data_IF_680625751857
#
_entry.id   IF_680625751857
#
_cell.length_a   1.000
_cell.length_b   1.000
_cell.length_c   1.000
_cell.angle_alpha   90.00
_cell.angle_beta   90.00
_cell.angle_gamma   90.00
#
_symmetry.space_group_name_H-M   'P 1'
#
loop_
_entity.id
_entity.type
_entity.pdbx_description
1 polymer ?
#
# COMPACT_ATOMS: atom_id res chain seq x y z
N UNK A 1 -10.89 8.87 20.82
CA UNK A 1 -12.14 8.23 20.24
C UNK A 1 -11.22 6.69 20.05
N UNK A 2 -11.55 5.29 20.32
CA UNK A 2 -10.69 4.24 20.46
C UNK A 2 -9.80 4.13 19.17
N UNK A 3 -10.05 4.39 18.08
CA UNK A 3 -9.08 4.19 17.29
C UNK A 3 -8.08 5.13 17.03
N UNK A 4 -8.52 6.65 17.49
CA UNK A 4 -7.21 7.68 17.40
C UNK A 4 -6.25 7.13 18.49
N UNK A 5 -6.80 6.81 19.36
CA UNK A 5 -6.01 6.29 20.84
C UNK A 5 -5.00 5.14 19.96
N UNK A 6 -5.37 4.21 19.61
CA UNK A 6 -4.86 3.21 19.36
C UNK A 6 -3.86 3.64 18.15
N UNK A 7 -3.30 4.39 17.29
CA UNK A 7 -2.98 5.00 16.44
C UNK A 7 -1.94 5.75 16.92
N UNK A 8 -2.01 6.36 18.16
CA UNK A 8 -1.10 7.69 18.88
C UNK A 8 -0.16 6.53 19.89
N UNK A 9 -0.97 5.47 20.48
CA UNK A 9 -0.11 4.54 21.07
C UNK A 9 1.13 3.76 19.66
N UNK A 10 0.31 2.90 19.01
CA UNK A 10 1.52 2.59 18.13
C UNK A 10 2.53 3.43 17.34
N UNK A 11 1.86 4.78 17.18
CA UNK A 11 2.96 5.25 16.59
C UNK A 11 4.37 5.61 17.64
N UNK A 12 3.60 5.84 19.04
CA UNK A 12 4.69 6.22 20.18
C UNK A 12 5.63 4.87 20.31
N UNK A 13 4.79 3.44 19.73
CA UNK A 13 5.63 2.58 20.75
C UNK A 13 6.75 1.98 19.29
N UNK A 14 6.17 2.02 18.17
CA UNK A 14 6.93 1.78 16.69
C UNK A 14 7.69 2.93 15.87
N UNK A 15 7.59 3.68 16.29
CA UNK A 15 8.18 5.31 16.09
C UNK A 15 7.97 5.39 14.74
N UNK A 16 6.31 5.46 14.78
CA UNK A 16 5.68 5.93 12.96
C UNK A 16 5.46 7.27 12.86
N UNK A 17 6.01 7.38 11.75
CA UNK A 17 5.94 9.07 11.19
C UNK A 17 4.34 9.21 10.51
N UNK A 18 3.73 10.43 10.71
CA UNK A 18 2.74 10.97 10.09
C UNK A 18 2.61 10.45 8.99
N UNK A 19 3.30 9.99 8.23
CA UNK A 19 3.28 9.59 6.87
C UNK A 19 2.74 7.91 6.65
N UNK A 20 3.36 6.98 7.55
CA UNK A 20 2.98 5.87 8.23
C UNK A 20 1.67 5.37 8.42
N UNK A 21 0.84 6.48 9.24
CA UNK A 21 0.07 6.42 9.87
C UNK A 21 -1.09 6.81 8.94
N UNK A 22 -0.78 7.58 7.85
CA UNK A 22 -1.73 7.84 7.10
C UNK A 22 -1.62 6.81 5.47
N UNK A 23 -0.65 6.31 5.90
CA UNK A 23 -0.16 4.82 4.74
C UNK A 23 -0.93 3.93 5.43
N UNK A 24 -1.16 3.30 6.51
CA UNK A 24 -2.01 2.35 7.16
C UNK A 24 -3.07 2.89 7.14
N UNK A 25 -3.89 4.14 7.36
CA UNK A 25 -5.12 4.14 7.70
C UNK A 25 -6.09 4.20 6.14
N UNK A 26 -4.93 4.66 5.07
CA UNK A 26 -5.23 4.29 3.58
C UNK A 26 -5.90 2.88 3.23
N UNK A 27 -4.82 1.82 3.70
CA UNK A 27 -4.61 0.70 3.87
C UNK A 27 -5.77 -0.17 4.23
N UNK A 28 -6.22 0.30 5.32
CA UNK A 28 -7.40 0.40 6.14
C UNK A 28 -8.56 0.33 5.85
N UNK A 29 -8.96 1.75 4.62
CA UNK A 29 -9.93 1.86 3.73
C UNK A 29 -10.28 0.71 2.67
N UNK A 30 -9.18 0.64 1.66
CA UNK A 30 -8.94 -0.10 0.87
C UNK A 30 -9.38 -1.59 1.42
N UNK A 31 -8.99 -2.25 2.42
CA UNK A 31 -9.30 -3.77 2.55
C UNK A 31 -10.23 -3.56 3.55
N UNK A 32 -10.98 -2.50 3.79
CA UNK A 32 -12.54 -2.88 4.71
C UNK A 32 -13.53 -3.01 3.52
N UNK A 33 -14.71 -3.82 4.23
CA UNK A 33 -15.77 -4.03 3.24
C UNK A 33 -16.84 -2.69 2.95
N UNK A 34 -15.93 -1.32 2.98
CA UNK A 34 -16.76 -0.33 2.26
C UNK A 34 -17.35 -0.45 0.42
N UNK A 35 -18.46 0.13 0.23
CA UNK A 35 -18.78 0.10 -0.88
C UNK A 35 -17.72 1.23 -2.05
N UNK A 36 -18.06 0.89 -2.93
CA UNK A 36 -16.91 1.64 -3.83
C UNK A 36 -16.81 3.00 -4.08
N UNK A 37 -17.91 3.26 -3.67
CA UNK A 37 -18.58 5.07 -4.23
C UNK A 37 -18.17 5.50 -2.23
N UNK A 38 -18.03 5.01 -0.87
CA UNK A 38 -17.37 5.40 -0.25
C UNK A 38 -15.94 4.95 -0.22
N UNK A 39 -15.20 4.22 -0.64
CA UNK A 39 -13.94 4.13 -1.07
C UNK A 39 -13.63 4.93 -1.96
N UNK A 40 -14.11 6.03 -2.98
CA UNK A 40 -13.60 6.84 -3.61
C UNK A 40 -13.91 8.18 -2.88
N UNK A 41 -14.95 8.17 -2.19
CA UNK A 41 -15.26 9.61 -1.23
C UNK A 41 -13.70 10.01 -0.36
N UNK A 42 -13.27 8.40 0.11
CA UNK A 42 -12.08 8.73 1.05
C UNK A 42 -10.63 8.69 0.51
N UNK A 43 -10.42 7.74 -0.79
CA UNK A 43 -9.11 7.24 -1.39
C UNK A 43 -8.90 8.68 -2.38
N UNK A 44 -10.34 8.58 -3.45
CA UNK A 44 -10.40 9.12 -4.76
C UNK A 44 -10.43 8.21 -5.79
N UNK A 45 -10.91 9.13 -6.72
CA UNK A 45 -11.42 8.38 -8.03
C UNK A 45 -10.97 7.19 -8.56
N UNK A 46 -9.33 7.36 -8.74
CA UNK A 46 -8.58 6.19 -9.22
C UNK A 46 -7.94 5.24 -8.40
N UNK A 47 -8.83 5.11 -6.77
CA UNK A 47 -8.08 4.26 -5.50
C UNK A 47 -8.12 2.59 -6.21
N UNK A 48 -8.88 2.06 -7.22
CA UNK A 48 -8.63 0.90 -7.80
C UNK A 48 -6.96 0.54 -8.75
N UNK A 49 -6.29 1.75 -9.26
CA UNK A 49 -5.66 1.72 -9.78
C UNK A 49 -4.36 1.07 -8.75
N UNK A 50 -3.16 0.45 -9.54
CA UNK A 50 -2.27 0.29 -9.00
C UNK A 50 -1.23 1.11 -8.76
N UNK A 51 -0.33 1.23 -7.67
CA UNK A 51 1.28 1.82 -7.70
C UNK A 51 0.80 3.69 -7.16
N UNK A 52 1.28 4.27 -7.58
CA UNK A 52 0.86 5.49 -7.19
C UNK A 52 -0.08 6.22 -7.88
N UNK A 53 -0.67 5.82 -9.30
CA UNK A 53 -1.56 6.23 -9.85
C UNK A 53 -2.82 5.87 -9.15
N UNK A 54 -3.02 4.91 -8.15
CA UNK A 54 -3.91 4.97 -7.17
C UNK A 54 -4.29 5.65 -5.99
N UNK A 55 -3.36 6.81 -6.06
CA UNK A 55 -2.87 7.91 -4.92
C UNK A 55 -3.44 9.08 -5.15
N UNK A 56 -4.68 9.49 -4.47
CA UNK A 56 -5.00 11.19 -4.58
C UNK A 56 -4.15 11.43 -3.13
N UNK A 57 -2.96 12.26 -2.93
CA UNK A 57 -2.58 12.24 -1.75
C UNK A 57 -3.10 13.57 -1.34
N UNK A 58 -4.24 14.21 -1.76
CA UNK A 58 -5.10 15.41 -0.87
C UNK A 58 -6.34 14.41 -0.76
N UNK A 59 -6.21 13.20 -0.33
CA UNK A 59 -6.99 12.67 0.42
C UNK A 59 -6.50 11.83 1.55
N UNK A 60 -5.49 11.43 0.88
CA UNK A 60 -4.68 10.29 1.58
C UNK A 60 -3.35 10.69 2.75
N UNK A 61 -3.44 12.17 1.96
CA UNK A 61 -1.86 12.40 3.09
C UNK A 61 -0.29 11.02 2.33
N UNK A 62 -0.96 10.37 1.99
CA UNK A 62 0.19 9.61 1.50
C UNK A 62 1.08 10.22 0.54
N UNK A 63 2.62 10.90 0.60
CA UNK A 63 3.26 11.50 -0.54
C UNK A 63 3.98 10.13 -1.61
N UNK A 64 3.56 10.62 -2.62
CA UNK A 64 3.13 10.12 -4.15
C UNK A 64 5.14 8.90 -4.36
N UNK A 65 5.94 9.44 -3.76
CA UNK A 65 7.33 8.99 -3.38
C UNK A 65 7.24 7.55 -2.86
N UNK A 66 5.93 7.34 -1.25
CA UNK A 66 5.89 6.25 -0.75
C UNK A 66 5.03 5.25 -1.42
N UNK A 67 4.31 5.90 -2.11
CA UNK A 67 3.54 4.71 -3.08
C UNK A 67 4.11 4.28 -4.16
N UNK A 68 5.05 5.36 -4.87
CA UNK A 68 6.34 4.59 -5.86
C UNK A 68 6.74 3.52 -5.46
N UNK A 69 7.79 3.81 -4.12
CA UNK A 69 8.70 3.11 -3.82
C UNK A 69 8.45 1.84 -3.73
N UNK A 70 6.90 1.65 -3.07
CA UNK A 70 6.21 0.67 -2.51
C UNK A 70 5.85 -0.22 -3.93
N UNK A 71 5.38 0.41 -4.53
CA UNK A 71 5.13 -0.40 -5.79
C UNK A 71 6.11 -1.13 -6.84
N UNK A 72 7.08 -0.20 -6.92
CA UNK A 72 8.64 -0.58 -7.47
C UNK A 72 9.06 -1.96 -7.11
N UNK A 73 9.08 -1.49 -5.50
CA UNK A 73 9.38 -2.76 -4.71
C UNK A 73 8.67 -4.01 -4.99
N UNK A 74 7.33 -4.24 -4.80
CA UNK A 74 7.23 -5.25 -5.29
C UNK A 74 6.93 -5.98 -6.68
N UNK A 75 6.96 -4.76 -7.52
CA UNK A 75 7.54 -5.30 -8.89
C UNK A 75 8.73 -6.13 -9.05
N UNK A 76 9.66 -5.40 -8.42
CA UNK A 76 11.10 -5.83 -8.06
C UNK A 76 11.20 -7.39 -7.71
N UNK A 77 10.43 -7.42 -6.41
CA UNK A 77 10.26 -9.08 -5.60
C UNK A 77 9.71 -9.86 -6.62
N UNK A 78 8.40 -9.19 -7.13
CA UNK A 78 7.99 -9.98 -7.85
C UNK A 78 8.51 -10.53 -9.14
N UNK A 79 9.29 -10.05 -10.21
CA UNK A 79 10.15 -9.85 -11.39
C UNK A 79 11.51 -11.25 -11.08
N UNK A 80 11.83 -10.96 -9.12
CA UNK A 80 12.90 -11.76 -8.94
C UNK A 80 12.10 -13.51 -8.97
N UNK A 81 11.41 -13.31 -7.65
CA UNK A 81 10.50 -14.40 -7.94
C UNK A 81 10.05 -15.03 -9.41
N UNK A 82 9.83 -14.43 -10.10
CA UNK A 82 8.73 -14.69 -11.18
C UNK A 82 10.39 -15.42 -12.26
N UNK A 83 12.02 -14.84 -12.20
CA UNK A 83 13.26 -15.39 -12.56
C UNK A 83 13.68 -16.62 -12.35
N UNK A 84 13.13 -16.49 -10.57
CA UNK A 84 13.80 -17.96 -9.98
C UNK A 84 13.37 -19.06 -10.35
N UNK A 85 11.90 -18.96 -10.50
CA UNK A 85 11.14 -20.26 -10.62
C UNK A 85 11.03 -20.60 -12.04
N UNK A 86 11.66 -19.65 -13.25
CA UNK A 86 11.73 -20.24 -14.80
C UNK A 86 13.66 -21.10 -14.73
N UNK A 87 14.27 -20.30 -13.93
CA UNK A 87 15.24 -20.66 -13.45
C UNK A 87 15.54 -22.26 -13.22
N UNK A 88 14.77 -22.52 -12.10
CA UNK A 88 14.56 -24.23 -11.90
C UNK A 88 13.67 -24.69 -12.62
N UNK A 89 12.67 -24.21 -13.57
CA UNK A 89 11.92 -25.25 -14.61
C UNK A 89 13.33 -25.25 -15.79
N UNK A 90 14.36 -24.40 -15.91
CA UNK A 90 14.90 -25.04 -17.20
C UNK A 90 15.95 -26.42 -16.44
N UNK A 91 16.63 -25.59 -15.11
CA UNK A 91 17.21 -26.89 -14.62
C UNK A 91 16.68 -28.29 -14.47
N UNK A 92 15.75 -28.44 -14.09
CA UNK A 92 14.77 -29.52 -13.85
C UNK A 92 14.30 -30.30 -15.58
N UNK A 93 14.66 -29.42 -16.75
CA UNK A 93 14.11 -29.91 -18.19
C UNK A 93 15.78 -30.55 -18.63
N UNK A 94 17.30 -30.00 -17.85
CA UNK A 94 18.31 -30.82 -17.93
C UNK A 94 19.10 -31.50 -17.23
#
# INVERSE_FOLDING_TARGET
EALMEEYAIAAQVWKLSTCDLCEIARNSVLQSGLSHQEKQKFLGQNYYKEGPEGNDIRKTNVAQIRMAFRYETLCNELSFLSDAMKSEEITALT
#
